data_IF_949511261417
#
_entry.id   IF_949511261417
#
_cell.length_a   1.000
_cell.length_b   1.000
_cell.length_c   1.000
_cell.angle_alpha   90.00
_cell.angle_beta   90.00
_cell.angle_gamma   90.00
#
_symmetry.space_group_name_H-M   'P 1'
#
loop_
_entity.id
_entity.type
_entity.pdbx_description
1 polymer ?
#
# COMPACT_ATOMS: atom_id res chain seq x y z
N UNK A 1 -66.84 -33.59 -6.00
CA UNK A 1 -66.27 -32.89 -4.44
C UNK A 1 -65.03 -32.90 -4.30
N UNK A 2 -64.26 -32.31 -4.50
CA UNK A 2 -63.54 -31.82 -2.61
C UNK A 2 -62.88 -32.66 -2.24
N UNK A 3 -61.50 -31.99 -1.55
CA UNK A 3 -60.26 -31.18 -1.80
C UNK A 3 -59.32 -31.29 -1.12
N UNK A 4 -58.28 -30.21 -1.44
CA UNK A 4 -57.17 -30.35 -1.31
C UNK A 4 -56.67 -30.50 -0.14
N UNK A 5 -55.49 -31.07 0.36
CA UNK A 5 -54.18 -30.65 1.57
C UNK A 5 -52.95 -30.61 1.05
N UNK A 6 -52.24 -29.84 0.46
CA UNK A 6 -51.61 -28.95 1.41
C UNK A 6 -49.92 -29.58 1.39
N UNK A 7 -48.99 -29.07 0.14
CA UNK A 7 -47.27 -29.10 0.17
C UNK A 7 -46.77 -28.10 1.28
N UNK A 8 -46.72 -29.61 2.41
CA UNK A 8 -45.87 -28.62 3.77
C UNK A 8 -44.19 -28.04 3.29
N UNK A 9 -44.59 -27.20 2.80
CA UNK A 9 -43.30 -25.66 2.76
C UNK A 9 -41.56 -26.55 3.38
N UNK A 10 -40.94 -26.87 2.37
CA UNK A 10 -39.31 -26.89 2.10
C UNK A 10 -39.08 -25.24 2.09
N UNK A 11 -39.23 -24.65 3.22
CA UNK A 11 -38.77 -22.79 3.26
C UNK A 11 -38.36 -22.55 4.74
N UNK A 12 -37.18 -23.01 4.86
CA UNK A 12 -36.78 -22.90 6.61
C UNK A 12 -34.81 -23.10 6.01
N UNK A 13 -34.40 -21.50 6.06
CA UNK A 13 -33.14 -21.23 6.49
C UNK A 13 -31.71 -22.02 5.06
N UNK A 14 -32.50 -20.88 3.94
CA UNK A 14 -31.02 -20.14 3.10
C UNK A 14 -31.35 -18.71 3.94
N UNK A 15 -30.74 -18.78 5.34
CA UNK A 15 -30.15 -17.34 5.62
C UNK A 15 -28.84 -17.42 4.84
N UNK A 16 -28.91 -16.17 4.32
CA UNK A 16 -27.24 -15.77 3.66
C UNK A 16 -26.33 -15.84 4.92
N UNK A 17 -25.03 -16.97 4.66
CA UNK A 17 -23.94 -16.61 5.57
C UNK A 17 -23.35 -15.30 5.06
N UNK A 18 -23.40 -14.40 5.87
CA UNK A 18 -22.83 -13.24 5.41
C UNK A 18 -21.17 -13.25 5.24
N UNK A 19 -21.24 -14.18 4.20
CA UNK A 19 -19.34 -14.27 3.77
C UNK A 19 -18.85 -13.05 3.98
N UNK A 20 -17.76 -12.79 4.95
CA UNK A 20 -16.66 -11.97 4.93
C UNK A 20 -15.92 -11.89 3.24
N UNK A 21 -15.56 -10.57 2.75
CA UNK A 21 -14.99 -10.83 1.89
C UNK A 21 -13.57 -11.00 1.93
N UNK A 22 -13.19 -11.90 0.88
CA UNK A 22 -11.87 -12.06 1.31
C UNK A 22 -10.85 -10.97 1.55
N UNK A 23 -10.00 -11.34 2.58
CA UNK A 23 -8.84 -9.95 3.08
C UNK A 23 -8.05 -9.88 1.94
N UNK A 24 -7.04 -10.33 1.16
CA UNK A 24 -6.03 -10.42 0.38
C UNK A 24 -7.09 -9.43 -0.62
N UNK A 25 -8.14 -8.83 -0.75
CA UNK A 25 -8.94 -7.88 -1.69
C UNK A 25 -8.91 -6.65 -1.22
N UNK A 26 -9.19 -6.01 -1.93
CA UNK A 26 -9.51 -4.45 -2.20
C UNK A 26 -10.00 -4.13 -3.33
N UNK A 27 -11.58 -3.80 -3.36
CA UNK A 27 -11.94 -3.32 -4.68
C UNK A 27 -12.11 -4.52 -5.65
N UNK A 28 -11.19 -3.76 -6.61
CA UNK A 28 -10.55 -4.52 -8.06
C UNK A 28 -8.98 -4.85 -7.48
N UNK A 29 -8.71 -4.93 -6.85
CA UNK A 29 -7.20 -5.37 -6.53
C UNK A 29 -7.38 -6.80 -5.63
N UNK A 30 -6.45 -7.40 -5.88
CA UNK A 30 -5.65 -8.47 -4.89
C UNK A 30 -4.43 -8.09 -4.46
N UNK A 31 -4.11 -8.81 -3.32
CA UNK A 31 -2.63 -9.03 -3.08
C UNK A 31 -1.64 -10.19 -3.65
N UNK A 32 -0.75 -9.81 -3.84
CA UNK A 32 -0.17 -10.93 -5.16
C UNK A 32 -0.29 -10.71 -6.59
N UNK A 33 -1.16 -9.36 -6.98
CA UNK A 33 -1.59 -8.74 -8.31
C UNK A 33 -0.13 -8.19 -8.67
N UNK A 34 0.41 -8.63 -10.07
CA UNK A 34 1.55 -7.86 -10.97
C UNK A 34 1.34 -6.66 -10.46
N UNK A 35 2.71 -5.74 -10.82
CA UNK A 35 2.62 -4.49 -11.58
C UNK A 35 2.12 -3.93 -12.45
N UNK A 36 2.21 -4.91 -13.88
CA UNK A 36 1.70 -4.56 -15.22
C UNK A 36 -0.13 -5.06 -15.06
N UNK A 37 -0.89 -5.73 -13.81
CA UNK A 37 -1.57 -5.66 -13.44
C UNK A 37 -2.58 -4.56 -12.65
N UNK A 38 -1.91 -4.23 -12.10
CA UNK A 38 -2.18 -2.79 -11.80
C UNK A 38 -1.95 -1.45 -12.27
N UNK A 39 -1.31 -1.50 -13.25
CA UNK A 39 -1.04 -0.33 -14.26
C UNK A 39 -1.80 -0.28 -15.37
N UNK A 40 -2.60 -1.21 -15.53
CA UNK A 40 -3.52 -1.73 -16.73
C UNK A 40 -5.18 -1.55 -15.83
N UNK A 41 -5.42 -1.90 -14.87
CA UNK A 41 -6.93 -1.50 -13.78
C UNK A 41 -6.39 0.37 -13.50
N UNK A 42 -5.50 1.37 -13.75
CA UNK A 42 -5.58 2.24 -13.10
C UNK A 42 -5.53 2.87 -14.57
N UNK A 43 -5.29 2.64 -15.87
CA UNK A 43 -4.87 3.37 -16.73
C UNK A 43 -3.31 4.47 -16.30
N UNK A 44 -2.61 3.56 -15.44
CA UNK A 44 -1.07 4.29 -15.34
C UNK A 44 -0.09 3.45 -16.55
N UNK A 45 1.05 4.50 -15.97
CA UNK A 45 2.00 4.03 -16.84
C UNK A 45 3.55 3.27 -16.14
N UNK A 46 4.42 3.25 -16.67
CA UNK A 46 5.66 2.27 -16.02
C UNK A 46 6.49 3.86 -15.33
N UNK A 47 6.22 5.24 -16.13
CA UNK A 47 6.81 6.03 -15.81
C UNK A 47 6.07 6.89 -14.77
N UNK A 48 5.27 6.09 -13.68
CA UNK A 48 4.70 6.92 -12.83
C UNK A 48 5.07 5.85 -11.29
N UNK A 49 5.55 5.14 -11.68
CA UNK A 49 5.93 3.78 -10.69
C UNK A 49 7.80 4.23 -10.33
N UNK A 50 7.81 4.22 -8.77
CA UNK A 50 8.67 4.62 -8.13
C UNK A 50 9.46 3.55 -7.65
N UNK A 51 10.76 3.09 -7.84
CA UNK A 51 11.37 2.30 -7.08
C UNK A 51 12.33 2.85 -5.95
N UNK A 52 12.03 2.00 -5.04
CA UNK A 52 12.51 2.88 -3.86
C UNK A 52 13.79 2.03 -3.62
N UNK A 53 13.99 0.39 -4.04
CA UNK A 53 14.78 -0.48 -3.36
C UNK A 53 15.04 -1.19 -4.95
N UNK A 54 16.51 -1.12 -5.76
CA UNK A 54 16.55 -2.36 -6.42
C UNK A 54 17.51 -3.57 -6.12
N UNK A 55 18.15 -3.53 -4.72
CA UNK A 55 19.16 -4.75 -3.62
C UNK A 55 18.48 -4.33 -2.04
N UNK A 56 18.43 -5.37 -1.68
CA UNK A 56 18.31 -6.99 -2.02
C UNK A 56 17.42 -7.43 -3.09
N UNK A 57 16.18 -6.97 -2.90
CA UNK A 57 14.89 -6.90 -3.40
C UNK A 57 14.18 -5.99 -4.36
N UNK A 58 13.93 -6.14 -5.11
CA UNK A 58 12.83 -4.80 -5.97
C UNK A 58 11.52 -4.31 -5.54
N UNK A 59 11.79 -3.13 -4.54
CA UNK A 59 10.94 -2.38 -3.85
C UNK A 59 10.26 -1.43 -4.67
N UNK A 60 9.18 -1.50 -5.16
CA UNK A 60 8.82 -0.57 -5.97
C UNK A 60 6.92 0.31 -5.39
N UNK A 61 6.99 1.42 -5.69
CA UNK A 61 5.95 2.01 -5.53
C UNK A 61 4.74 3.18 -6.41
N UNK A 62 3.99 2.75 -6.39
CA UNK A 62 2.85 3.80 -7.04
C UNK A 62 1.78 4.30 -6.42
N UNK A 63 1.51 5.70 -6.47
CA UNK A 63 0.24 6.65 -5.76
C UNK A 63 -0.63 6.56 -6.98
N UNK A 64 -2.00 6.85 -6.98
CA UNK A 64 -3.03 6.19 -7.68
C UNK A 64 -4.18 7.51 -7.04
N UNK A 65 -4.27 7.98 -7.39
CA UNK A 65 -5.57 9.09 -7.31
C UNK A 65 -6.97 9.32 -8.04
N UNK A 66 -7.79 8.20 -7.51
CA UNK A 66 -9.05 7.85 -8.29
C UNK A 66 -9.63 9.41 -9.03
N UNK A 67 -9.64 9.56 -10.21
CA UNK A 67 -10.50 10.64 -10.42
C UNK A 67 -11.68 10.58 -9.65
N UNK A 68 -12.44 12.29 -9.03
CA UNK A 68 -13.47 12.66 -8.38
C UNK A 68 -14.58 12.94 -9.73
N UNK A 69 -15.02 12.07 -10.79
CA UNK A 69 -15.77 12.80 -11.88
C UNK A 69 -17.43 13.44 -11.15
N UNK A 70 -17.47 14.28 -11.28
CA UNK A 70 -18.55 15.41 -10.94
C UNK A 70 -20.03 14.67 -11.86
N UNK A 71 -20.81 14.39 -11.38
CA UNK A 71 -21.96 13.78 -11.94
C UNK A 71 -22.10 12.45 -12.37
N UNK A 72 -21.27 11.49 -11.96
CA UNK A 72 -21.47 9.52 -11.73
C UNK A 72 -21.88 9.53 -10.99
N UNK A 73 -22.93 8.47 -10.85
CA UNK A 73 -24.21 8.37 -9.81
C UNK A 73 -22.98 7.38 -8.82
N UNK A 74 -22.26 7.39 -9.03
CA UNK A 74 -20.89 6.62 -7.90
C UNK A 74 -20.32 7.87 -7.17
N UNK A 75 -21.17 8.14 -5.66
CA UNK A 75 -21.04 9.29 -5.14
C UNK A 75 -19.66 8.99 -4.87
N UNK A 76 -19.04 10.06 -4.94
CA UNK A 76 -17.14 10.69 -4.45
C UNK A 76 -16.78 8.87 -3.09
N UNK A 77 -15.92 8.26 -4.09
CA UNK A 77 -15.88 6.65 -3.10
C UNK A 77 -14.88 7.35 -1.79
N UNK A 78 -14.86 8.45 -1.89
CA UNK A 78 -14.43 8.82 -0.42
C UNK A 78 -12.89 8.69 -0.27
N UNK A 79 -12.08 8.00 -1.11
CA UNK A 79 -10.59 8.26 -1.48
C UNK A 79 -10.22 9.49 -1.86
N UNK A 80 -9.19 9.80 -1.37
CA UNK A 80 -8.24 10.86 -1.83
C UNK A 80 -6.98 10.54 -2.93
N UNK A 81 -6.36 8.87 -2.29
CA UNK A 81 -5.47 8.40 -3.11
C UNK A 81 -5.45 7.21 -2.35
N UNK A 82 -4.46 6.22 -3.25
CA UNK A 82 -3.96 4.64 -2.85
C UNK A 82 -2.27 4.74 -3.31
N UNK A 83 -1.92 4.17 -2.24
CA UNK A 83 -0.52 4.31 -2.56
C UNK A 83 -0.40 2.25 -2.47
N UNK A 84 0.63 1.78 -4.16
CA UNK A 84 0.24 0.58 -4.49
C UNK A 84 1.88 0.57 -4.03
N UNK A 85 2.34 -0.56 -3.33
CA UNK A 85 3.55 -1.39 -2.74
C UNK A 85 3.93 -2.43 -3.67
N UNK A 86 5.29 -2.57 -3.88
CA UNK A 86 5.60 -3.97 -4.30
C UNK A 86 6.44 -4.42 -4.41
N UNK A 87 7.10 -5.77 -4.16
CA UNK A 87 8.05 -6.57 -3.77
C UNK A 87 8.38 -7.33 -5.00
N UNK A 88 9.43 -7.45 -5.71
CA UNK A 88 9.36 -8.10 -6.89
C UNK A 88 8.97 -8.31 -7.99
N UNK A 89 7.79 -7.15 -8.07
CA UNK A 89 6.77 -6.64 -9.06
C UNK A 89 5.60 -7.50 -8.60
N UNK A 90 5.46 -8.17 -7.50
CA UNK A 90 4.00 -8.53 -7.10
C UNK A 90 3.07 -7.38 -5.79
N UNK A 91 2.43 -7.13 -5.70
CA UNK A 91 1.48 -6.19 -4.97
C UNK A 91 1.47 -6.72 -3.29
N UNK A 92 2.25 -6.21 -2.63
CA UNK A 92 2.20 -6.69 -1.16
C UNK A 92 1.14 -6.28 0.03
N UNK A 93 1.09 -4.60 -0.71
CA UNK A 93 0.53 -3.67 0.83
C UNK A 93 -0.44 -2.10 -0.84
N UNK A 94 -1.73 -2.39 -0.05
CA UNK A 94 -2.38 -1.28 -0.20
C UNK A 94 -2.66 0.00 0.80
N UNK A 95 -2.08 0.62 0.41
CA UNK A 95 -2.36 2.12 1.44
C UNK A 95 -3.28 3.08 1.06
N UNK A 96 -4.51 3.38 1.62
CA UNK A 96 -5.69 4.15 1.15
C UNK A 96 -6.22 5.26 2.03
N UNK A 97 -5.90 6.21 1.39
CA UNK A 97 -6.23 7.52 2.56
C UNK A 97 -7.67 8.32 1.78
N UNK A 98 -8.58 8.22 2.96
CA UNK A 98 -9.91 8.69 2.57
C UNK A 98 -9.94 10.95 2.92
N UNK A 99 -10.65 11.02 1.80
CA UNK A 99 -10.91 12.39 1.56
C UNK A 99 -11.40 12.73 2.84
N UNK A 100 -10.37 13.84 3.74
CA UNK A 100 -11.05 14.48 4.85
C UNK A 100 -12.54 15.28 4.83
N UNK A 101 -12.71 15.10 3.25
CA UNK A 101 -14.05 15.80 3.43
C UNK A 101 -15.31 14.71 3.00
N UNK A 102 -14.77 13.72 2.87
CA UNK A 102 -15.90 12.91 2.46
C UNK A 102 -16.23 12.25 3.64
N UNK A 103 -15.40 12.07 4.74
CA UNK A 103 -15.18 10.89 6.23
C UNK A 103 -15.67 12.14 6.76
N UNK A 104 -16.18 13.86 6.51
CA UNK A 104 -16.68 14.60 7.59
C UNK A 104 -17.60 14.40 8.81
N UNK A 105 -17.36 14.22 9.68
CA UNK A 105 -18.52 14.00 10.90
C UNK A 105 -18.96 12.16 11.36
N UNK A 106 -18.12 11.59 10.28
CA UNK A 106 -17.56 10.22 10.62
C UNK A 106 -16.92 9.55 12.02
N UNK A 107 -17.63 8.76 12.93
CA UNK A 107 -16.39 8.56 14.11
C UNK A 107 -15.95 7.55 13.53
N UNK A 108 -14.73 6.65 14.09
CA UNK A 108 -13.80 5.79 14.33
C UNK A 108 -15.26 4.44 14.35
N UNK A 109 -15.96 4.61 15.12
CA UNK A 109 -17.14 3.30 15.23
C UNK A 109 -17.80 2.86 13.65
N UNK A 110 -18.18 4.47 13.17
CA UNK A 110 -19.00 4.58 11.92
C UNK A 110 -18.00 3.93 10.88
N UNK A 111 -16.97 4.35 10.99
CA UNK A 111 -15.77 3.30 9.83
C UNK A 111 -15.72 2.09 10.36
N UNK A 112 -15.44 1.96 11.49
CA UNK A 112 -15.24 0.07 12.11
C UNK A 112 -16.72 -0.47 11.38
N UNK A 113 -17.83 -0.28 11.56
CA UNK A 113 -19.10 -0.74 11.17
C UNK A 113 -19.00 -1.16 10.03
N UNK A 114 -19.22 -0.01 8.59
CA UNK A 114 -18.79 -0.12 7.59
C UNK A 114 -17.92 -0.66 7.10
N UNK A 115 -16.75 -0.89 7.42
CA UNK A 115 -15.62 -2.03 7.37
C UNK A 115 -16.11 -3.35 7.63
N UNK A 116 -16.65 -3.34 8.53
CA UNK A 116 -17.26 -4.75 9.49
C UNK A 116 -17.94 -5.60 8.71
N UNK A 117 -19.21 -4.59 7.59
CA UNK A 117 -20.03 -5.13 6.90
C UNK A 117 -19.31 -5.89 5.77
N UNK A 118 -18.10 -5.53 5.71
CA UNK A 118 -17.47 -6.11 4.12
C UNK A 118 -16.54 -7.14 4.52
N UNK A 119 -15.61 -6.95 5.52
CA UNK A 119 -14.25 -8.26 6.16
C UNK A 119 -14.73 -9.19 7.85
N UNK A 120 -16.05 -8.70 7.60
CA UNK A 120 -16.60 -9.48 8.80
C UNK A 120 -16.42 -8.82 9.81
N UNK A 121 -16.13 -9.46 10.92
CA UNK A 121 -15.64 -9.45 12.52
C UNK A 121 -14.53 -8.83 12.76
N UNK A 122 -14.45 -7.06 13.49
CA UNK A 122 -12.74 -6.67 13.72
C UNK A 122 -12.57 -7.03 14.70
N UNK A 123 -11.06 -6.98 15.26
CA UNK A 123 -10.24 -7.39 16.03
C UNK A 123 -9.94 -6.11 16.58
N UNK A 124 -10.54 -5.53 17.88
CA UNK A 124 -10.34 -4.02 18.22
C UNK A 124 -8.97 -3.64 18.78
N UNK A 125 -7.96 -2.73 18.37
CA UNK A 125 -6.89 -3.09 18.73
C UNK A 125 -6.49 -2.75 20.52
N UNK A 126 -6.17 -3.23 21.34
CA UNK A 126 -6.19 -2.52 22.32
C UNK A 126 -5.33 -1.39 22.25
N UNK A 127 -6.03 -0.36 22.80
CA UNK A 127 -4.46 0.85 23.05
C UNK A 127 -3.23 0.60 23.89
N UNK A 128 -2.12 1.09 23.02
CA UNK A 128 -0.72 0.57 23.01
C UNK A 128 0.02 1.31 24.15
N UNK A 129 0.21 0.77 24.99
CA UNK A 129 1.12 1.72 26.15
C UNK A 129 2.24 2.05 25.29
N UNK A 130 2.92 2.95 25.27
CA UNK A 130 3.99 3.87 24.50
C UNK A 130 5.31 2.70 24.38
N UNK A 131 5.42 1.92 23.46
CA UNK A 131 6.38 1.41 22.91
C UNK A 131 7.11 1.68 21.86
N UNK A 132 7.75 2.45 22.11
CA UNK A 132 9.42 3.22 21.57
C UNK A 132 9.98 2.30 20.60
N UNK A 133 10.16 1.85 19.39
CA UNK A 133 11.19 1.63 19.25
C UNK A 133 10.79 1.61 17.15
N UNK A 134 12.23 2.26 17.25
CA UNK A 134 12.73 3.23 15.66
C UNK A 134 12.20 2.32 14.91
N UNK A 135 11.53 2.39 13.67
CA UNK A 135 11.85 1.02 12.80
C UNK A 135 10.86 2.44 11.35
N UNK A 136 11.35 2.89 10.77
CA UNK A 136 10.07 3.81 9.42
C UNK A 136 9.36 4.39 9.60
N UNK A 137 9.06 4.80 8.30
CA UNK A 137 8.05 6.29 8.51
C UNK A 137 6.51 6.01 8.18
N UNK A 138 6.42 4.28 8.95
CA UNK A 138 5.22 3.49 8.58
C UNK A 138 4.71 3.36 9.97
N UNK A 139 5.63 2.95 10.90
CA UNK A 139 5.09 2.44 12.03
C UNK A 139 4.40 3.53 13.30
N UNK A 140 4.44 5.07 12.84
CA UNK A 140 3.73 5.86 13.35
C UNK A 140 2.00 6.13 12.91
N UNK A 141 1.77 5.08 12.29
CA UNK A 141 -0.07 5.13 12.18
C UNK A 141 -0.43 4.06 13.41
N UNK A 142 -1.23 4.87 14.10
CA UNK A 142 -2.06 4.12 15.08
C UNK A 142 -3.54 3.19 14.39
N UNK A 143 -3.16 1.96 14.93
CA UNK A 143 -4.02 1.14 14.74
C UNK A 143 -5.00 1.28 15.20
N UNK A 144 -6.34 1.72 14.54
CA UNK A 144 -7.70 1.82 15.35
C UNK A 144 -8.45 0.50 15.48
N UNK A 145 -8.54 -0.14 14.43
CA UNK A 145 -9.15 -1.72 13.99
C UNK A 145 -8.18 -2.74 12.72
N UNK A 146 -8.72 -4.01 13.20
CA UNK A 146 -7.58 -4.80 12.42
C UNK A 146 -8.93 -5.93 12.01
N UNK A 147 -9.08 -6.42 10.92
CA UNK A 147 -9.80 -8.06 10.20
C UNK A 147 -8.73 -8.53 9.63
N UNK A 148 -7.77 -9.35 10.57
CA UNK A 148 -6.66 -10.29 9.53
C UNK A 148 -6.93 -12.03 9.55
N UNK A 149 -5.91 -12.68 9.00
CA UNK A 149 -6.43 -14.03 9.27
C UNK A 149 -4.51 -14.46 9.42
N UNK A 150 -4.18 -15.50 9.00
CA UNK A 150 -2.73 -15.91 9.02
C UNK A 150 -1.98 -15.32 8.17
N UNK A 151 -2.76 -14.98 6.42
CA UNK A 151 -2.15 -14.29 5.85
C UNK A 151 -2.43 -13.18 5.35
N UNK A 152 -3.03 -12.47 5.59
CA UNK A 152 -3.39 -10.94 5.39
C UNK A 152 -3.94 -10.41 6.69
N UNK A 153 -3.79 -8.79 6.46
CA UNK A 153 -4.52 -7.72 6.87
C UNK A 153 -5.10 -6.64 6.04
N UNK A 154 -6.39 -6.29 6.85
CA UNK A 154 -7.09 -5.06 6.91
C UNK A 154 -7.06 -4.53 7.93
N UNK A 155 -6.41 -3.36 7.92
CA UNK A 155 -6.27 -2.28 9.12
C UNK A 155 -6.79 -0.66 8.87
N UNK A 156 -7.95 -0.60 9.80
CA UNK A 156 -8.11 0.71 10.04
C UNK A 156 -6.78 1.47 10.91
N UNK A 157 -6.77 2.61 10.12
CA UNK A 157 -5.34 2.99 10.64
C UNK A 157 -6.00 4.74 10.69
N UNK A 158 -5.24 5.55 11.89
CA UNK A 158 -5.36 7.03 12.29
C UNK A 158 -3.60 7.30 11.55
N UNK A 159 -3.73 8.75 10.91
CA UNK A 159 -2.51 9.07 10.41
C UNK A 159 -2.33 10.17 11.38
N UNK A 160 -0.88 9.79 12.11
CA UNK A 160 -0.49 10.79 13.12
C UNK A 160 -0.35 12.24 12.54
N UNK A 161 0.01 12.44 11.46
CA UNK A 161 -0.11 13.45 11.09
C UNK A 161 -1.37 14.77 10.49
N UNK A 162 -2.10 14.50 10.44
CA UNK A 162 -3.38 14.81 9.81
C UNK A 162 -4.28 14.57 10.74
N UNK A 163 -4.42 13.41 11.13
CA UNK A 163 -5.29 12.52 12.07
C UNK A 163 -6.26 12.11 11.00
N UNK A 164 -6.00 11.67 9.68
CA UNK A 164 -7.32 11.32 8.50
C UNK A 164 -6.71 10.06 9.11
N UNK A 165 -8.22 9.54 8.97
CA UNK A 165 -8.58 7.81 8.61
C UNK A 165 -7.97 7.41 7.15
N UNK A 166 -7.65 6.32 7.48
CA UNK A 166 -6.83 5.25 6.24
C UNK A 166 -7.23 4.10 6.66
N UNK A 167 -6.82 3.38 5.39
CA UNK A 167 -7.23 1.34 5.32
C UNK A 167 -6.10 1.36 4.48
N UNK A 168 -5.17 0.30 5.32
CA UNK A 168 -3.95 -0.40 4.87
C UNK A 168 -4.59 -1.87 5.11
N UNK A 169 -4.57 -2.41 3.50
CA UNK A 169 -4.64 -4.00 3.24
C UNK A 169 -3.09 -4.43 2.90
N UNK A 170 -2.90 -5.40 3.53
CA UNK A 170 -1.53 -6.31 2.88
C UNK A 170 -0.97 -7.76 3.65
N UNK A 171 -0.43 -8.23 2.72
CA UNK A 171 0.13 -9.66 3.26
C UNK A 171 0.96 -10.33 3.83
N UNK A 172 0.90 -10.46 5.26
CA UNK A 172 1.34 -10.29 6.50
C UNK A 172 3.30 -11.30 6.25
N UNK A 173 3.34 -11.97 4.91
CA UNK A 173 5.08 -12.62 5.25
C UNK A 173 5.79 -11.74 4.28
N UNK A 174 4.81 -11.43 3.05
CA UNK A 174 5.44 -10.65 1.65
C UNK A 174 5.85 -8.84 2.40
N UNK A 175 4.58 -8.37 3.44
CA UNK A 175 5.01 -7.30 3.77
C UNK A 175 6.83 -7.82 4.95
N UNK A 176 6.71 -8.03 5.42
CA UNK A 176 7.66 -8.92 6.44
C UNK A 176 9.26 -9.25 5.64
N UNK A 177 8.80 -9.53 4.53
CA UNK A 177 10.05 -9.67 3.44
C UNK A 177 10.87 -8.49 2.73
N UNK A 178 9.57 -7.39 2.51
CA UNK A 178 10.00 -6.29 2.04
C UNK A 178 10.48 -5.31 2.98
N UNK A 179 10.19 -5.48 4.40
CA UNK A 179 10.49 -3.99 5.42
C UNK A 179 12.46 -4.69 5.53
N UNK A 180 12.34 -6.28 5.63
CA UNK A 180 13.52 -6.64 5.40
C UNK A 180 14.76 -6.76 4.49
N UNK A 181 13.73 -6.53 3.30
CA UNK A 181 14.78 -6.11 1.95
C UNK A 181 15.21 -4.61 2.53
N UNK A 182 14.58 -3.93 2.83
CA UNK A 182 14.57 -2.43 2.59
C UNK A 182 15.70 -1.69 3.90
N UNK A 183 15.33 -2.59 5.00
CA UNK A 183 16.52 -2.10 6.61
C UNK A 183 17.81 -2.80 5.61
N UNK A 184 17.63 -4.05 4.63
CA UNK A 184 18.96 -4.70 4.21
C UNK A 184 19.72 -3.01 3.12
N UNK A 185 18.67 -2.98 2.35
CA UNK A 185 19.17 -1.49 0.98
C UNK A 185 19.73 -0.17 2.17
N UNK A 186 18.98 -0.23 2.73
CA UNK A 186 19.81 0.92 3.79
C UNK A 186 20.80 0.76 4.39
N UNK A 187 21.12 -0.08 4.71
CA UNK A 187 22.44 -1.13 5.17
C UNK A 187 23.49 -0.88 4.85
N UNK A 188 23.05 -1.41 2.96
CA UNK A 188 24.32 -1.23 1.74
C UNK A 188 24.48 -0.12 1.62
N UNK A 189 23.73 0.64 1.46
CA UNK A 189 23.75 2.11 0.88
C UNK A 189 25.07 2.94 1.95
N UNK A 190 24.72 2.90 3.14
CA UNK A 190 25.99 3.31 3.86
C UNK A 190 27.11 3.08 4.14
N UNK A 191 27.06 1.25 3.94
CA UNK A 191 28.37 0.68 3.80
C UNK A 191 29.07 1.05 2.10
N UNK A 192 28.23 0.94 1.51
CA UNK A 192 28.90 1.34 0.07
C UNK A 192 29.14 2.67 -0.51
N UNK A 193 28.30 3.65 0.46
CA UNK A 193 28.10 5.15 -0.01
C UNK A 193 29.73 6.27 -0.32
N UNK A 194 30.50 5.45 0.94
CA UNK A 194 31.94 6.21 1.07
C UNK A 194 32.59 5.60 -0.26
N UNK A 195 32.50 4.27 -0.51
CA UNK A 195 33.61 3.70 -1.83
C UNK A 195 33.09 4.41 -2.73
N UNK A 196 31.66 4.69 -3.02
CA UNK A 196 30.72 5.06 -4.59
C UNK A 196 31.25 6.68 -4.70
N UNK A 197 31.57 7.07 -3.82
CA UNK A 197 32.08 8.72 -3.58
C UNK A 197 33.22 9.10 -4.28
N UNK A 198 34.32 8.36 -3.36
CA UNK A 198 35.40 7.89 -3.88
C UNK A 198 35.57 7.32 -5.17
N UNK A 199 35.26 6.47 -5.90
CA UNK A 199 35.43 6.53 -6.90
C UNK A 199 34.77 7.27 -7.89
N UNK A 200 33.95 7.94 -7.30
CA UNK A 200 33.02 9.39 -8.63
C UNK A 200 34.35 10.42 -8.57
N UNK A 201 34.96 10.37 -7.41
CA UNK A 201 35.36 11.86 -7.28
C UNK A 201 37.02 11.42 -8.18
N UNK A 202 37.39 9.88 -8.08
CA UNK A 202 38.38 9.47 -8.82
C UNK A 202 38.06 9.53 -10.62
N UNK A 203 37.27 9.36 -10.44
CA UNK A 203 36.85 9.53 -11.81
C UNK A 203 36.74 10.89 -12.49
N UNK A 204 36.36 11.63 -12.09
CA UNK A 204 36.14 12.79 -12.23
C UNK A 204 37.31 13.70 -12.30
N UNK A 205 38.49 13.18 -11.26
CA UNK A 205 39.64 13.51 -11.61
C UNK A 205 40.41 13.26 -12.45
N UNK A 206 40.20 11.48 -13.19
CA UNK A 206 40.50 11.56 -14.22
C UNK A 206 39.96 11.96 -15.59
N UNK A 207 38.96 11.81 -15.76
CA UNK A 207 38.40 12.48 -16.63
C UNK A 207 38.96 14.51 -17.12
N UNK A 208 39.05 15.37 -15.79
CA UNK A 208 39.69 16.15 -15.99
C UNK A 208 41.00 16.64 -16.30
N UNK A 209 42.11 15.71 -15.83
CA UNK A 209 43.03 15.68 -16.80
C UNK A 209 43.77 15.31 -18.11
N UNK A 210 42.70 13.91 -18.59
CA UNK A 210 42.58 13.56 -19.58
C UNK A 210 41.86 14.65 -20.79
N UNK A 211 40.84 15.58 -20.31
CA UNK A 211 40.88 16.67 -20.52
C UNK A 211 41.86 17.94 -20.98
N UNK A 212 42.35 18.04 -20.11
CA UNK A 212 43.65 19.14 -19.76
C UNK A 212 44.82 18.88 -20.42
N UNK A 213 45.65 17.36 -21.04
CA UNK A 213 46.45 16.68 -21.78
C UNK A 213 45.77 16.66 -23.21
N UNK A 214 44.46 16.84 -23.40
CA UNK A 214 44.47 16.73 -25.00
C UNK A 214 43.90 18.27 -25.15
N UNK A 215 43.73 19.49 -23.87
CA UNK A 215 43.75 20.41 -24.85
C UNK A 215 45.20 21.23 -24.67
N UNK A 216 46.06 20.93 -23.77
CA UNK A 216 47.44 21.38 -23.80
C UNK A 216 48.04 21.00 -25.22
N UNK A 217 47.15 20.15 -25.83
CA UNK A 217 47.93 19.62 -27.19
C UNK A 217 47.46 20.50 -28.50
N UNK A 218 45.60 20.76 -28.46
CA UNK A 218 45.40 21.74 -29.51
C UNK A 218 45.39 23.09 -29.33
N UNK A 219 46.13 23.68 -27.79
CA UNK A 219 45.74 25.22 -27.63
C UNK A 219 46.76 25.39 -28.34
N UNK A 220 46.89 26.59 -29.29
CA UNK A 220 48.05 27.40 -29.58
C UNK A 220 47.17 28.87 -29.51
N UNK A 221 48.12 30.08 -28.97
CA UNK A 221 47.98 31.05 -28.58
C UNK A 221 47.59 32.34 -29.80
#
# INVERSE_FOLDING_TARGET
MRSSTLCFVVLLLAAPLLHAQDLSKYRHFTLGMSLTGVLERTDQKMANVKVIHSRPALIQEMTWWPRNVPGASLRSEGIEEILFSFCNGELYKISVTYDPHSTAGLTEQDMMKSISAKYGRATIAAPEIDSTTNAGYETNQKPVASWDDEQYSVNLVRSPFNDVLGLVVLSKQANAQAELASAEAVKLDEQEGPKREAERQKKQTDDMEAARQKNQKSFHP
#
